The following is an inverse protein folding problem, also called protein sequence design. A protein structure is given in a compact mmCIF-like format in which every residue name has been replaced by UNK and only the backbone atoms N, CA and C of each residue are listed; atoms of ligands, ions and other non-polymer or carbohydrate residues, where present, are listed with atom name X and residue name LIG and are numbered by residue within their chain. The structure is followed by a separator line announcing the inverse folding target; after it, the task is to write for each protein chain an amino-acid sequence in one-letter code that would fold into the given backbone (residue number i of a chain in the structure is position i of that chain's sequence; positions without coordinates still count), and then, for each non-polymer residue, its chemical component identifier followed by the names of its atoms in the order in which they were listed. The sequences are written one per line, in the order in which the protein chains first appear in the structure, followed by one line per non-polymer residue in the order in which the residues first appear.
data_IF_388900033984
#
_entry.id   IF_388900033984
#
_cell.length_a   1.000
_cell.length_b   1.000
_cell.length_c   1.000
_cell.angle_alpha   90.00
_cell.angle_beta   90.00
_cell.angle_gamma   90.00
#
_symmetry.space_group_name_H-M   'P 1'
#
loop_
_entity.id
_entity.type
_entity.pdbx_description
1 polymer ?
#
# COMPACT_ATOMS: atom_id res chain seq x y z
N UNK A 1 -51.47 -15.23 -19.39
CA UNK A 1 -51.14 -14.23 -20.23
C UNK A 1 -49.97 -12.81 -19.48
N UNK A 2 -50.95 -12.89 -18.68
CA UNK A 2 -50.52 -11.73 -17.35
C UNK A 2 -49.11 -11.98 -16.69
N UNK A 3 -49.26 -13.29 -15.72
CA UNK A 3 -48.06 -13.88 -14.83
C UNK A 3 -46.79 -14.31 -15.90
N UNK A 4 -46.92 -14.24 -16.96
CA UNK A 4 -45.36 -13.88 -17.89
C UNK A 4 -45.04 -12.97 -18.16
N UNK A 5 -45.51 -11.64 -18.54
CA UNK A 5 -45.42 -10.10 -18.21
C UNK A 5 -44.88 -9.86 -17.04
N UNK A 6 -45.10 -10.25 -15.95
CA UNK A 6 -44.87 -9.91 -14.90
C UNK A 6 -43.59 -10.81 -14.15
N UNK A 7 -43.52 -11.46 -14.20
CA UNK A 7 -41.87 -12.66 -14.22
C UNK A 7 -40.95 -12.07 -15.45
N UNK A 8 -41.43 -11.21 -16.29
CA UNK A 8 -40.39 -10.63 -17.37
C UNK A 8 -40.07 -9.60 -16.84
N UNK A 9 -41.16 -8.46 -16.16
CA UNK A 9 -40.82 -7.34 -15.87
C UNK A 9 -40.12 -7.82 -14.12
N UNK A 10 -40.25 -8.53 -13.13
CA UNK A 10 -39.01 -8.99 -12.31
C UNK A 10 -37.74 -9.53 -12.37
N UNK A 11 -37.60 -10.01 -14.05
CA UNK A 11 -36.49 -10.77 -14.09
C UNK A 11 -35.41 -9.22 -14.45
N UNK A 12 -35.92 -8.32 -15.20
CA UNK A 12 -35.84 -7.24 -15.97
C UNK A 12 -35.11 -6.43 -14.59
N UNK A 13 -36.11 -6.29 -13.85
CA UNK A 13 -35.58 -4.84 -12.36
C UNK A 13 -34.60 -5.70 -11.75
N UNK A 14 -34.62 -6.88 -11.70
CA UNK A 14 -33.47 -7.88 -10.85
C UNK A 14 -32.42 -7.81 -11.83
N UNK A 15 -31.96 -7.87 -12.90
CA UNK A 15 -30.74 -7.57 -14.06
C UNK A 15 -29.78 -6.64 -13.18
N UNK A 16 -29.69 -5.96 -13.08
CA UNK A 16 -28.72 -4.28 -12.62
C UNK A 16 -28.17 -5.20 -11.66
N UNK A 17 -28.84 -5.89 -10.39
CA UNK A 17 -28.27 -6.11 -9.09
C UNK A 17 -27.19 -7.41 -9.41
N UNK A 18 -27.10 -8.02 -10.68
CA UNK A 18 -25.96 -9.04 -10.57
C UNK A 18 -24.43 -7.92 -10.63
N UNK A 19 -24.64 -7.52 -11.42
CA UNK A 19 -23.71 -6.38 -11.82
C UNK A 19 -23.01 -5.54 -10.29
N UNK A 20 -23.49 -5.70 -9.52
CA UNK A 20 -23.38 -5.17 -7.88
C UNK A 20 -22.69 -5.86 -7.02
N UNK A 21 -22.02 -7.21 -8.08
CA UNK A 21 -20.82 -7.96 -7.22
C UNK A 21 -19.93 -7.24 -7.31
N UNK A 22 -18.97 -7.01 -5.81
CA UNK A 22 -17.55 -6.26 -6.64
C UNK A 22 -17.20 -7.36 -6.82
N UNK A 23 -15.49 -6.76 -7.68
CA UNK A 23 -14.57 -7.52 -8.04
C UNK A 23 -14.02 -8.60 -6.72
N UNK A 24 -13.52 -9.69 -6.82
CA UNK A 24 -12.88 -10.17 -6.19
C UNK A 24 -11.62 -9.62 -5.44
N UNK A 25 -10.62 -8.75 -6.31
CA UNK A 25 -9.65 -8.06 -6.47
C UNK A 25 -10.12 -6.57 -5.53
N UNK A 26 -11.00 -6.23 -5.59
CA UNK A 26 -11.58 -5.10 -4.42
C UNK A 26 -12.27 -5.67 -3.43
N UNK A 27 -13.04 -6.62 -2.75
CA UNK A 27 -12.97 -7.32 -2.09
C UNK A 27 -11.72 -7.12 -1.22
N UNK A 28 -10.65 -8.22 -1.71
CA UNK A 28 -9.41 -8.31 -1.00
C UNK A 28 -8.72 -6.46 -0.62
N UNK A 29 -9.23 -5.98 -1.38
CA UNK A 29 -8.38 -4.38 -1.31
C UNK A 29 -8.80 -3.87 -0.11
N UNK A 30 -10.37 -4.08 0.06
CA UNK A 30 -11.46 -3.75 1.27
C UNK A 30 -11.02 -4.20 2.75
N UNK A 31 -10.63 -5.58 2.55
CA UNK A 31 -9.99 -6.21 3.81
C UNK A 31 -8.68 -5.76 4.37
N UNK A 32 -7.88 -5.76 3.21
CA UNK A 32 -6.58 -5.33 3.64
C UNK A 32 -6.65 -3.55 4.67
N UNK A 33 -7.08 -3.23 3.52
CA UNK A 33 -7.55 -1.48 4.01
C UNK A 33 -8.08 -1.70 5.50
N UNK A 34 -9.20 -2.12 5.89
CA UNK A 34 -9.70 -2.80 7.27
C UNK A 34 -8.81 -3.01 8.12
N UNK A 35 -8.16 -4.22 7.70
CA UNK A 35 -7.15 -5.13 8.69
C UNK A 35 -5.82 -3.61 8.86
N UNK A 36 -5.08 -2.93 8.18
CA UNK A 36 -4.31 -1.86 8.36
C UNK A 36 -4.93 -0.48 9.51
N UNK A 37 -6.59 -0.48 9.15
CA UNK A 37 -6.91 0.24 10.24
C UNK A 37 -6.76 0.03 11.50
N UNK A 38 -7.30 -1.50 11.92
CA UNK A 38 -7.28 -1.81 13.32
C UNK A 38 -6.00 -2.36 13.66
N UNK A 39 -4.98 -2.08 12.86
CA UNK A 39 -3.33 -2.20 13.12
C UNK A 39 -2.94 -0.69 13.84
N UNK A 40 -3.64 0.64 13.64
CA UNK A 40 -3.55 1.92 13.65
C UNK A 40 -2.81 2.30 12.49
N UNK A 41 -2.45 1.91 11.17
CA UNK A 41 -1.50 2.44 10.33
C UNK A 41 -2.63 2.99 9.32
N UNK A 42 -2.41 4.52 8.85
CA UNK A 42 -3.27 4.93 8.53
C UNK A 42 -3.09 5.10 7.03
N UNK A 43 -3.96 4.84 6.20
CA UNK A 43 -3.64 4.15 4.58
C UNK A 43 -4.43 5.36 3.86
N UNK A 44 -3.98 5.44 2.74
CA UNK A 44 -4.39 6.89 1.54
C UNK A 44 -3.67 6.51 0.31
N UNK A 45 -4.33 6.17 -0.83
CA UNK A 45 -4.18 6.69 -2.26
C UNK A 45 -3.47 7.90 -2.50
N UNK A 46 -2.10 8.38 -2.67
CA UNK A 46 -1.44 9.41 -2.69
C UNK A 46 -0.91 9.13 -4.34
N UNK A 47 -1.59 10.41 -5.05
CA UNK A 47 -0.59 10.59 -5.94
C UNK A 47 0.70 10.77 -5.92
N UNK A 48 1.80 10.08 -6.41
CA UNK A 48 3.27 10.05 -6.29
C UNK A 48 4.20 10.06 -7.54
N UNK A 49 4.90 11.20 -7.21
CA UNK A 49 5.94 11.61 -8.57
C UNK A 49 6.97 10.61 -8.49
N UNK A 50 7.43 9.42 -9.24
CA UNK A 50 8.55 8.96 -9.47
C UNK A 50 9.53 9.42 -9.58
N UNK A 51 10.82 8.58 -9.20
CA UNK A 51 12.06 9.28 -9.35
C UNK A 51 12.20 9.05 -11.07
N UNK A 52 12.29 9.35 -12.47
CA UNK A 52 12.55 8.95 -13.52
C UNK A 52 13.79 7.70 -13.91
N UNK A 53 14.29 7.44 -12.85
CA UNK A 53 15.49 6.04 -13.52
C UNK A 53 15.04 4.81 -12.44
N UNK A 54 13.74 5.07 -11.52
CA UNK A 54 12.97 4.47 -10.37
C UNK A 54 12.13 3.30 -11.35
N UNK A 55 12.20 2.15 -12.47
CA UNK A 55 12.11 1.38 -13.61
C UNK A 55 11.36 -0.25 -12.74
N UNK A 56 10.17 -0.65 -13.07
CA UNK A 56 9.34 -0.26 -13.60
C UNK A 56 8.65 0.85 -12.74
N UNK A 57 7.85 1.81 -13.68
CA UNK A 57 7.88 3.13 -12.43
C UNK A 57 6.55 2.39 -12.13
N UNK A 58 6.32 2.63 -10.69
CA UNK A 58 5.34 2.17 -9.80
C UNK A 58 4.27 2.69 -10.03
N UNK A 59 3.10 2.41 -9.73
CA UNK A 59 1.25 2.96 -10.03
C UNK A 59 1.41 4.15 -9.19
N UNK A 60 0.65 5.33 -10.52
CA UNK A 60 0.31 6.53 -9.76
C UNK A 60 -1.30 6.26 -9.82
N UNK A 61 -2.43 7.00 -8.84
CA UNK A 61 -1.54 6.48 -7.18
C UNK A 61 -1.46 5.62 -6.77
N UNK A 62 -0.68 5.55 -5.65
CA UNK A 62 0.04 4.47 -5.58
C UNK A 62 -0.53 4.42 -3.70
N UNK A 63 -0.75 3.27 -2.52
CA UNK A 63 -1.07 2.70 -1.54
C UNK A 63 0.01 3.14 -0.88
N UNK A 64 -0.32 4.42 0.11
CA UNK A 64 0.54 4.97 1.03
C UNK A 64 -0.07 4.54 2.41
N UNK A 65 1.02 3.87 3.08
CA UNK A 65 0.80 3.53 4.40
C UNK A 65 1.54 4.32 5.71
N UNK A 66 1.05 4.95 6.32
CA UNK A 66 1.62 5.53 7.34
C UNK A 66 1.17 5.86 8.87
N UNK A 67 2.53 6.09 9.65
CA UNK A 67 2.52 5.91 11.29
C UNK A 67 3.27 7.23 12.00
N UNK A 68 2.32 8.02 12.94
CA UNK A 68 3.26 9.32 13.52
C UNK A 68 4.74 8.47 13.81
N UNK A 69 5.79 9.39 13.86
CA UNK A 69 6.56 9.18 14.40
C UNK A 69 6.75 9.35 16.29
N UNK A 70 7.30 9.13 17.47
CA UNK A 70 7.48 9.41 18.53
C UNK A 70 9.02 9.99 18.65
N UNK A 71 9.50 11.10 18.52
CA UNK A 71 10.94 11.42 19.10
C UNK A 71 11.09 13.16 19.11
N UNK A 72 11.96 13.54 19.71
CA UNK A 72 12.27 14.91 19.74
C UNK A 72 12.73 15.73 18.60
N UNK A 73 13.17 14.71 17.35
CA UNK A 73 13.69 15.31 16.06
C UNK A 73 14.57 13.99 15.16
N UNK A 74 13.44 13.41 15.07
CA UNK A 74 14.03 11.81 13.88
C UNK A 74 14.26 12.77 13.07
N UNK A 75 15.94 11.95 12.18
CA UNK A 75 16.75 11.98 11.19
C UNK A 75 15.12 11.94 9.50
N UNK A 76 15.27 12.56 9.02
CA UNK A 76 14.30 12.77 7.50
C UNK A 76 15.05 12.14 6.73
N UNK A 77 14.67 10.96 5.65
CA UNK A 77 15.12 10.13 4.67
C UNK A 77 14.15 9.60 4.06
N UNK A 78 14.52 9.50 2.85
CA UNK A 78 13.66 8.69 1.83
C UNK A 78 14.68 7.78 1.38
N UNK A 79 13.85 6.27 1.15
CA UNK A 79 14.75 5.18 0.55
C UNK A 79 13.76 5.16 -0.43
N UNK A 80 14.51 4.59 -2.10
CA UNK A 80 13.26 3.62 -2.78
C UNK A 80 14.34 2.58 -3.05
N UNK A 81 13.14 1.67 -3.47
CA UNK A 81 14.12 0.17 -3.43
C UNK A 81 13.75 -0.09 -5.28
N UNK A 82 15.52 0.05 -5.67
CA UNK A 82 15.47 0.00 -7.02
C UNK A 82 15.30 -1.30 -7.51
N UNK A 83 16.26 -2.41 -7.06
CA UNK A 83 15.34 -3.60 -7.12
C UNK A 83 15.34 -4.81 -5.60
N UNK A 84 14.33 -5.77 -6.10
CA UNK A 84 14.51 -6.51 -4.71
C UNK A 84 15.40 -6.48 -3.60
N UNK A 85 15.16 -5.73 -2.52
CA UNK A 85 16.48 -6.15 -1.56
C UNK A 85 17.33 -4.56 -1.52
N UNK A 86 17.13 -3.63 -2.31
CA UNK A 86 18.56 -2.85 -3.10
C UNK A 86 17.60 -1.78 -3.38
N UNK A 87 17.82 -1.05 -1.83
CA UNK A 87 17.29 -0.07 -1.18
C UNK A 87 18.59 1.43 -1.04
N UNK A 88 17.77 2.74 -2.23
CA UNK A 88 18.82 3.38 -2.47
C UNK A 88 18.37 5.11 -1.94
N UNK A 89 19.54 5.95 -1.85
CA UNK A 89 18.50 7.37 -1.73
C UNK A 89 18.27 8.08 -2.95
N UNK A 90 17.75 9.81 -2.87
CA UNK A 90 17.85 10.30 -3.70
C UNK A 90 18.47 10.87 -5.09
N UNK A 91 20.05 10.76 -4.59
CA UNK A 91 21.22 9.95 -5.62
C UNK A 91 21.69 8.96 -6.23
N UNK A 92 20.47 7.57 -5.36
CA UNK A 92 20.87 6.50 -5.99
C UNK A 92 22.09 5.55 -5.28
N UNK A 93 22.62 6.61 -4.38
CA UNK A 93 23.28 6.08 -3.15
C UNK A 93 23.03 4.91 -2.19
N UNK A 94 23.23 3.43 -2.50
CA UNK A 94 23.42 2.06 -1.56
C UNK A 94 22.77 2.89 -0.17
N UNK A 95 21.51 2.32 0.65
CA UNK A 95 21.42 2.40 2.01
C UNK A 95 22.67 1.33 2.84
N UNK A 96 23.48 2.60 3.28
CA UNK A 96 24.39 1.61 4.03
C UNK A 96 24.03 1.70 5.92
N UNK A 97 22.75 2.20 6.61
CA UNK A 97 22.44 2.36 7.80
C UNK A 97 21.81 0.31 7.79
N UNK A 98 22.33 -0.17 8.69
CA UNK A 98 22.58 -1.54 8.53
C UNK A 98 21.31 -1.81 9.76
N UNK A 99 20.55 -0.74 10.62
CA UNK A 99 19.56 -0.84 11.31
C UNK A 99 18.12 -0.84 10.46
N UNK A 100 18.50 0.35 9.74
CA UNK A 100 17.30 0.57 8.25
C UNK A 100 17.68 -0.61 7.54
N UNK A 101 18.40 -0.91 6.81
CA UNK A 101 18.43 -2.59 6.22
C UNK A 101 17.84 -3.71 6.77
N UNK A 102 18.14 -4.05 8.26
CA UNK A 102 17.32 -4.96 9.09
C UNK A 102 15.79 -5.21 8.95
N UNK A 103 14.91 -4.26 8.86
CA UNK A 103 14.12 -4.00 8.54
C UNK A 103 13.69 -3.93 6.51
N UNK A 104 14.16 -3.26 6.06
CA UNK A 104 14.57 -3.42 4.72
C UNK A 104 14.18 -4.61 3.91
N UNK A 105 14.96 -5.52 4.47
CA UNK A 105 14.84 -6.93 4.12
C UNK A 105 14.07 -7.67 3.87
N UNK A 106 12.70 -7.83 5.14
CA UNK A 106 11.37 -8.35 5.31
C UNK A 106 10.70 -7.23 4.18
N UNK A 107 11.21 -6.04 3.62
CA UNK A 107 9.90 -5.89 2.60
C UNK A 107 9.82 -6.80 1.22
N UNK A 108 8.76 -6.78 1.04
CA UNK A 108 8.84 -7.57 -0.62
C UNK A 108 8.85 -6.52 -1.73
N UNK A 109 9.14 -7.22 -2.55
CA UNK A 109 9.61 -6.33 -3.76
C UNK A 109 8.42 -6.00 -4.76
N UNK A 110 7.54 -5.15 -3.32
CA UNK A 110 6.68 -4.22 -4.38
C UNK A 110 6.25 -3.09 -3.55
N UNK A 111 7.08 -3.02 -2.56
CA UNK A 111 7.26 -1.87 -1.55
C UNK A 111 8.32 -0.78 -2.31
N UNK A 112 8.10 -0.07 -3.09
CA UNK A 112 8.46 0.82 -3.93
C UNK A 112 9.48 2.22 -3.55
N UNK A 113 8.74 2.96 -2.08
CA UNK A 113 9.87 3.85 -1.31
C UNK A 113 8.87 3.64 0.00
N UNK A 114 10.15 3.88 0.91
CA UNK A 114 9.82 4.50 2.21
C UNK A 114 10.54 5.78 2.79
N UNK A 115 9.79 6.71 3.27
CA UNK A 115 10.38 7.91 3.61
C UNK A 115 10.04 8.27 5.22
N UNK A 116 10.79 8.61 6.18
CA UNK A 116 10.74 8.97 6.56
C UNK A 116 10.96 10.69 7.12
N UNK A 117 9.59 11.34 7.37
CA UNK A 117 9.62 13.38 7.87
C UNK A 117 9.85 13.05 9.28
N UNK A 118 9.76 14.32 10.24
CA UNK A 118 9.69 14.91 11.13
C UNK A 118 8.80 14.25 11.96
N UNK A 119 7.71 13.95 11.43
CA UNK A 119 6.01 13.69 12.00
C UNK A 119 6.01 12.43 11.83
N UNK A 120 5.78 11.90 10.66
CA UNK A 120 5.15 10.56 9.75
C UNK A 120 6.50 9.82 9.53
N UNK A 121 6.05 8.71 9.25
CA UNK A 121 6.96 7.72 8.64
C UNK A 121 5.66 7.05 7.75
N UNK A 122 6.23 6.70 6.56
CA UNK A 122 5.12 6.61 5.36
C UNK A 122 6.11 5.41 4.24
N UNK A 123 4.96 4.54 3.98
CA UNK A 123 5.70 3.54 2.89
C UNK A 123 4.84 3.36 2.23
N UNK A 124 4.84 3.10 0.36
CA UNK A 124 4.51 3.24 -0.69
C UNK A 124 4.39 1.94 -1.11
N UNK A 125 3.22 0.99 -1.59
CA UNK A 125 3.09 -0.16 -1.59
C UNK A 125 2.05 -0.90 -2.23
N UNK A 126 2.15 -1.43 -3.40
CA UNK A 126 1.43 -1.97 -4.84
C UNK A 126 0.21 -2.71 -4.41
N UNK A 127 -0.14 -3.11 -2.93
CA UNK A 127 -1.05 -4.08 -2.48
C UNK A 127 -1.55 -5.36 -3.36
N UNK A 128 0.26 -5.76 -3.66
CA UNK A 128 0.10 -6.79 -4.78
C UNK A 128 0.71 -8.37 -3.41
N UNK A 129 0.02 -8.82 -2.47
CA UNK A 129 0.63 -9.90 -1.39
C UNK A 129 -0.50 -10.66 -0.58
N UNK A 130 0.27 -11.11 0.20
CA UNK A 130 -1.07 -11.56 1.06
C UNK A 130 -1.49 -10.74 2.35
N UNK A 131 -2.17 -10.61 3.32
CA UNK A 131 -2.13 -9.92 4.82
C UNK A 131 -0.89 -10.39 5.35
N UNK A 132 0.29 -11.23 5.61
CA UNK A 132 1.21 -10.98 6.38
C UNK A 132 2.20 -10.37 5.70
N UNK A 133 2.49 -9.56 4.74
CA UNK A 133 3.28 -8.61 4.19
C UNK A 133 2.36 -7.45 4.91
N UNK A 134 1.26 -6.84 5.63
CA UNK A 134 0.50 -5.79 6.31
C UNK A 134 1.36 -5.71 7.84
N UNK A 135 1.44 -7.38 7.71
CA UNK A 135 2.00 -7.49 9.35
C UNK A 135 3.56 -6.50 8.83
N UNK A 136 4.40 -7.36 8.16
CA UNK A 136 6.08 -6.96 8.07
C UNK A 136 5.93 -5.51 8.29
N UNK A 137 5.00 -4.67 7.20
CA UNK A 137 4.75 -2.81 6.93
C UNK A 137 4.52 -2.86 8.27
N UNK A 138 4.07 -3.30 9.26
CA UNK A 138 3.19 -2.18 10.51
C UNK A 138 4.79 -2.87 11.12
N UNK A 139 5.37 -3.86 11.17
CA UNK A 139 6.20 -4.29 12.62
C UNK A 139 7.95 -3.27 11.65
N UNK A 140 7.30 -3.18 10.65
CA UNK A 140 8.40 -2.23 10.03
C UNK A 140 8.69 -0.85 10.60
N UNK A 141 7.16 0.07 10.03
CA UNK A 141 6.64 1.24 10.63
C UNK A 141 7.17 1.40 11.99
N UNK A 142 6.59 0.27 13.07
CA UNK A 142 6.28 0.44 14.09
C UNK A 142 8.01 0.68 14.99
N UNK A 143 8.70 -0.09 14.40
CA UNK A 143 10.39 -0.29 14.42
C UNK A 143 10.88 0.99 14.12
N UNK A 144 10.77 2.02 13.31
CA UNK A 144 11.54 2.94 12.47
C UNK A 144 10.60 4.48 12.86
N UNK A 145 9.54 4.24 13.73
CA UNK A 145 8.45 5.16 14.02
C UNK A 145 9.11 5.75 15.08
#
# INVERSE_FOLDING_TARGET
MTVWLVVSILLVVLSPLAWLRPSRAQSGRMALRMEARRMGLAMQLAPQEWPHWLLPEPPNPCAQYHRPRRGGQPACWTYWQKTPGVWVNQWQEVCDDRALLDYFEKLPGNVFKVEADKQMIALYWGEKGEATVLQDIDATLKALA
#
